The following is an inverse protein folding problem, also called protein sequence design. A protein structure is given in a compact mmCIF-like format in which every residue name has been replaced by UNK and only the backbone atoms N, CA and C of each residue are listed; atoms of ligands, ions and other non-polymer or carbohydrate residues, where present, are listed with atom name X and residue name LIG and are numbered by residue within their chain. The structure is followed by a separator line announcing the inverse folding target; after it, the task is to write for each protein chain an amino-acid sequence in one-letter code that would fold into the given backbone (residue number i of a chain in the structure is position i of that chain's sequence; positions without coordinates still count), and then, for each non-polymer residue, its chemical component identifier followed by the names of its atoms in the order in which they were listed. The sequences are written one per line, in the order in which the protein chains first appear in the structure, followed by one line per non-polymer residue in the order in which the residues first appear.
data_IF_854125977208
#
_entry.id   IF_854125977208
#
_cell.length_a   1.000
_cell.length_b   1.000
_cell.length_c   1.000
_cell.angle_alpha   90.00
_cell.angle_beta   90.00
_cell.angle_gamma   90.00
#
_symmetry.space_group_name_H-M   'P 1'
#
loop_
_entity.id
_entity.type
_entity.pdbx_description
1 polymer ?
#
# COMPACT_ATOMS: atom_id res chain seq x y z
N UNK A 1 -35.92 3.64 -5.10
CA UNK A 1 -34.83 3.13 -4.49
C UNK A 1 -33.58 3.49 -5.40
N UNK A 2 -33.08 4.83 -5.41
CA UNK A 2 -32.93 5.55 -6.51
C UNK A 2 -31.35 4.71 -6.47
N UNK A 3 -30.98 4.47 -7.90
CA UNK A 3 -29.94 3.84 -8.48
C UNK A 3 -28.49 5.18 -8.74
N UNK A 4 -28.20 6.11 -7.93
CA UNK A 4 -26.98 7.01 -7.70
C UNK A 4 -25.88 6.30 -9.34
N UNK A 5 -26.25 6.80 -10.37
CA UNK A 5 -25.18 6.41 -11.29
C UNK A 5 -23.68 7.17 -10.94
N UNK A 6 -23.03 6.39 -10.31
CA UNK A 6 -21.61 7.02 -10.45
C UNK A 6 -21.00 7.11 -11.54
N UNK A 7 -20.52 7.86 -12.34
CA UNK A 7 -19.58 8.37 -13.52
C UNK A 7 -18.20 7.54 -13.28
N UNK A 8 -17.92 6.71 -13.55
CA UNK A 8 -17.15 5.84 -13.85
C UNK A 8 -15.78 6.10 -14.88
N UNK A 9 -15.10 7.09 -14.78
CA UNK A 9 -13.75 7.65 -16.14
C UNK A 9 -12.64 6.26 -15.98
N UNK A 10 -13.38 6.04 -17.53
CA UNK A 10 -12.94 5.04 -18.51
C UNK A 10 -11.41 5.78 -18.40
N UNK A 11 -10.37 4.90 -18.60
CA UNK A 11 -8.74 5.34 -18.81
C UNK A 11 -8.09 5.93 -19.69
N UNK A 12 -7.44 7.32 -19.89
CA UNK A 12 -6.22 7.66 -20.65
C UNK A 12 -4.81 7.86 -19.99
N UNK A 13 -4.06 7.23 -20.52
CA UNK A 13 -2.45 7.29 -20.02
C UNK A 13 -2.11 8.27 -20.85
N UNK A 14 -2.17 9.99 -19.53
CA UNK A 14 -1.44 11.37 -19.40
C UNK A 14 -0.78 11.33 -18.48
N UNK A 15 0.69 11.41 -18.98
CA UNK A 15 2.03 11.59 -18.10
C UNK A 15 1.52 13.26 -17.28
N UNK A 16 0.84 12.89 -16.31
CA UNK A 16 0.51 14.88 -15.59
C UNK A 16 -0.96 14.99 -14.65
N UNK A 17 -1.90 13.53 -15.14
CA UNK A 17 -3.04 13.36 -14.49
C UNK A 17 -2.57 12.87 -13.18
N UNK A 18 -3.50 14.29 -12.40
CA UNK A 18 -3.40 13.74 -10.86
C UNK A 18 -4.59 12.63 -10.82
N UNK A 19 -3.87 11.44 -10.27
CA UNK A 19 -5.34 10.41 -9.96
C UNK A 19 -6.45 10.91 -8.73
N UNK A 20 -7.20 10.71 -8.69
CA UNK A 20 -7.85 10.87 -8.36
C UNK A 20 -7.43 9.59 -6.84
N UNK A 21 -7.26 10.37 -5.96
CA UNK A 21 -6.88 9.66 -4.87
C UNK A 21 -8.03 8.87 -3.92
N UNK A 22 -7.92 7.92 -3.49
CA UNK A 22 -8.82 7.08 -2.76
C UNK A 22 -9.95 7.77 -1.69
N UNK A 23 -9.87 9.19 -1.53
CA UNK A 23 -10.06 10.06 -0.54
C UNK A 23 -10.92 11.20 -1.37
N UNK A 24 -10.80 11.04 -2.64
CA UNK A 24 -11.17 12.31 -3.51
C UNK A 24 -12.53 11.86 -4.58
N UNK A 25 -12.50 10.48 -4.97
CA UNK A 25 -13.41 10.20 -5.74
C UNK A 25 -13.70 8.46 -5.55
N UNK A 26 -14.41 7.93 -6.31
CA UNK A 26 -14.77 6.13 -6.22
C UNK A 26 -13.90 5.78 -7.05
N UNK A 27 -12.91 4.66 -6.37
CA UNK A 27 -12.12 4.10 -7.25
C UNK A 27 -12.67 3.12 -8.65
N UNK A 28 -12.39 3.07 -9.78
CA UNK A 28 -12.55 1.64 -10.62
C UNK A 28 -12.35 0.41 -10.15
N UNK A 29 -13.16 -0.69 -10.02
CA UNK A 29 -12.98 -2.15 -10.01
C UNK A 29 -11.63 -2.58 -10.08
N UNK A 30 -11.24 -2.07 -11.18
CA UNK A 30 -9.85 -2.12 -11.52
C UNK A 30 -8.87 -2.05 -10.87
N UNK A 31 -9.04 -0.89 -9.91
CA UNK A 31 -8.18 -0.25 -9.24
C UNK A 31 -8.31 -0.67 -7.60
N UNK A 32 -9.30 -0.73 -7.71
CA UNK A 32 -9.77 -1.23 -6.29
C UNK A 32 -8.73 -2.67 -6.10
N UNK A 33 -9.09 -3.51 -7.07
CA UNK A 33 -8.77 -5.07 -7.24
C UNK A 33 -7.42 -5.10 -6.71
N UNK A 34 -5.86 -3.95 -7.37
CA UNK A 34 -4.67 -3.91 -7.20
C UNK A 34 -4.49 -3.68 -6.55
N UNK A 35 -4.83 -2.34 -5.61
CA UNK A 35 -4.90 -1.62 -4.26
C UNK A 35 -4.98 -2.45 -2.97
N UNK A 36 -6.69 -3.23 -3.68
CA UNK A 36 -6.24 -4.43 -2.39
C UNK A 36 -5.60 -5.96 -2.48
N UNK A 37 -4.92 -6.07 -3.29
CA UNK A 37 -3.58 -6.83 -3.52
C UNK A 37 -2.70 -6.18 -2.71
N UNK A 38 -2.34 -4.79 -2.78
CA UNK A 38 -1.45 -4.34 -1.78
C UNK A 38 -1.35 -4.16 -0.62
N UNK A 39 -2.53 -4.07 0.32
CA UNK A 39 -3.40 -3.93 0.86
C UNK A 39 -3.36 -4.98 2.03
N UNK A 40 -3.34 -6.23 1.42
CA UNK A 40 -3.58 -7.51 1.69
C UNK A 40 -1.50 -7.97 2.34
N UNK A 41 -0.97 -7.28 1.52
CA UNK A 41 0.05 -7.42 1.74
C UNK A 41 0.54 -6.86 3.02
N UNK A 42 0.19 -5.33 2.89
CA UNK A 42 0.46 -4.91 4.10
C UNK A 42 0.01 -4.87 5.45
N UNK A 43 -1.41 -5.62 5.45
CA UNK A 43 -1.98 -5.69 6.58
C UNK A 43 -1.53 -7.15 7.05
N UNK A 44 -0.57 -7.65 7.94
CA UNK A 44 0.13 -8.39 8.39
C UNK A 44 1.20 -7.80 9.34
N UNK A 45 1.28 -7.80 10.84
CA UNK A 45 2.42 -7.26 11.30
C UNK A 45 3.78 -7.69 11.06
N UNK A 46 3.90 -8.82 10.72
CA UNK A 46 5.57 -9.20 10.37
C UNK A 46 5.97 -8.44 8.95
N UNK A 47 4.98 -8.74 7.96
CA UNK A 47 5.19 -7.92 6.53
C UNK A 47 5.94 -6.76 6.70
N UNK A 48 5.09 -6.02 7.80
CA UNK A 48 4.94 -4.34 7.64
C UNK A 48 6.15 -4.08 8.59
N UNK A 49 6.76 -4.93 9.50
CA UNK A 49 8.13 -4.51 9.82
C UNK A 49 9.40 -5.11 9.32
N UNK A 50 9.15 -6.20 8.50
CA UNK A 50 9.76 -6.51 6.89
C UNK A 50 10.10 -5.59 6.42
N UNK A 51 8.91 -4.81 5.58
CA UNK A 51 9.31 -3.86 5.17
C UNK A 51 9.37 -2.50 5.36
N UNK A 52 9.36 -1.78 6.93
CA UNK A 52 10.10 -1.01 7.53
C UNK A 52 11.62 -1.32 8.16
N UNK A 53 11.90 -2.11 8.48
CA UNK A 53 13.75 -3.00 8.14
C UNK A 53 14.18 -2.66 6.94
N UNK A 54 13.55 -3.19 5.75
CA UNK A 54 14.38 -2.51 4.17
C UNK A 54 14.41 -0.95 4.28
N UNK A 55 13.04 -1.16 4.39
CA UNK A 55 13.07 0.96 3.98
C UNK A 55 13.79 2.13 4.71
N UNK A 56 14.02 1.47 6.18
CA UNK A 56 15.25 2.58 6.56
C UNK A 56 16.55 2.26 6.38
N UNK A 57 17.09 1.00 5.65
CA UNK A 57 18.75 0.33 6.07
C UNK A 57 19.37 1.77 5.22
N UNK A 58 20.08 2.37 5.88
CA UNK A 58 21.04 3.39 4.86
C UNK A 58 21.79 2.78 3.37
N UNK A 59 21.80 1.60 3.65
CA UNK A 59 22.74 0.84 2.23
C UNK A 59 21.85 0.88 1.19
N UNK A 60 20.63 0.97 1.02
CA UNK A 60 19.09 0.51 0.02
C UNK A 60 19.22 -0.83 -0.42
N UNK A 61 19.40 -1.74 0.42
CA UNK A 61 19.61 -2.79 0.11
C UNK A 61 19.84 -4.00 1.72
N UNK A 62 19.44 -4.65 2.06
CA UNK A 62 19.47 -6.01 3.07
C UNK A 62 19.31 -7.13 2.76
N UNK A 63 20.35 -7.79 3.46
CA UNK A 63 20.38 -9.73 3.52
C UNK A 63 19.49 -10.04 4.29
N UNK A 64 18.75 -11.21 3.94
CA UNK A 64 17.79 -12.11 4.64
C UNK A 64 18.16 -12.34 5.81
N UNK A 65 19.91 -12.64 6.06
CA UNK A 65 20.52 -12.58 7.62
C UNK A 65 20.75 -11.86 8.33
N UNK A 66 19.78 -10.52 7.93
CA UNK A 66 20.04 -9.65 9.04
C UNK A 66 18.69 -9.21 9.27
N UNK A 67 17.92 -9.58 8.35
CA UNK A 67 15.81 -9.42 8.58
C UNK A 67 15.96 -10.72 9.54
N UNK A 68 16.33 -11.98 9.61
CA UNK A 68 15.54 -13.36 9.96
C UNK A 68 15.80 -13.38 11.74
N UNK A 69 16.81 -12.59 11.76
CA UNK A 69 17.03 -12.46 13.48
C UNK A 69 16.10 -11.87 14.38
N UNK A 70 15.25 -10.49 13.64
CA UNK A 70 14.26 -9.80 13.86
C UNK A 70 13.08 -10.60 14.74
N UNK A 71 13.15 -11.45 14.19
CA UNK A 71 11.48 -12.29 14.18
C UNK A 71 11.83 -14.21 15.06
N UNK A 72 10.69 -14.61 15.98
CA UNK A 72 10.99 -15.84 16.28
C UNK A 72 9.97 -16.48 15.21
N UNK A 73 10.64 -16.86 13.93
CA UNK A 73 10.08 -17.15 13.18
C UNK A 73 10.89 -18.04 12.49
N UNK A 74 10.57 -19.15 11.65
CA UNK A 74 11.68 -20.39 10.95
C UNK A 74 11.76 -18.95 9.32
N UNK A 75 12.44 -19.81 8.82
CA UNK A 75 13.65 -19.08 8.11
C UNK A 75 12.53 -19.18 6.41
N UNK A 76 11.52 -20.44 6.53
CA UNK A 76 10.67 -20.45 5.34
C UNK A 76 9.39 -19.69 5.59
N UNK A 77 8.80 -19.10 6.63
CA UNK A 77 8.16 -18.46 6.94
C UNK A 77 8.42 -16.68 6.62
N UNK A 78 9.61 -16.64 7.10
CA UNK A 78 10.29 -15.26 6.40
C UNK A 78 10.38 -15.09 5.46
N UNK A 79 10.67 -15.82 4.54
CA UNK A 79 11.18 -16.27 3.38
C UNK A 79 9.33 -16.32 2.22
N UNK A 80 8.45 -16.54 2.84
CA UNK A 80 6.83 -16.72 2.63
C UNK A 80 6.67 -15.08 2.23
N UNK A 81 6.78 -14.33 3.80
CA UNK A 81 6.67 -13.08 3.53
C UNK A 81 7.10 -12.30 2.75
N UNK A 82 8.36 -12.50 2.58
CA UNK A 82 9.26 -11.67 1.77
C UNK A 82 8.63 -11.86 0.10
N UNK A 83 8.41 -12.91 -0.55
CA UNK A 83 7.64 -13.25 -1.38
C UNK A 83 6.66 -12.52 -1.77
N UNK A 84 5.55 -12.45 -0.69
CA UNK A 84 4.38 -11.69 -0.27
C UNK A 84 4.61 -10.19 -0.79
N UNK A 85 5.40 -9.59 -0.40
CA UNK A 85 5.86 -8.34 -0.45
C UNK A 85 6.58 -7.98 -1.65
N UNK A 86 6.95 -8.85 -2.34
CA UNK A 86 8.07 -9.11 -3.66
C UNK A 86 6.02 -8.89 -4.68
N UNK A 87 5.53 -9.79 -4.54
CA UNK A 87 4.72 -10.09 -5.59
C UNK A 87 3.52 -8.64 -5.82
N UNK A 88 3.38 -8.02 -4.45
CA UNK A 88 2.70 -6.69 -4.24
C UNK A 88 3.77 -5.60 -4.81
N UNK A 89 5.02 -5.90 -5.56
CA UNK A 89 6.12 -5.02 -5.80
C UNK A 89 6.59 -3.52 -4.97
N UNK A 90 6.24 -4.32 -3.40
CA UNK A 90 6.36 -3.60 -2.51
C UNK A 90 8.01 -3.52 -2.55
N UNK A 91 8.91 -4.59 -2.84
CA UNK A 91 10.35 -5.04 -2.60
C UNK A 91 10.62 -5.84 -3.85
N UNK A 92 12.09 -5.78 -3.97
CA UNK A 92 12.53 -6.65 -5.04
C UNK A 92 14.26 -7.14 -4.22
N UNK A 93 14.56 -8.41 -5.12
CA UNK A 93 15.44 -9.03 -4.56
C UNK A 93 16.74 -9.09 -5.59
N UNK A 94 17.82 -9.45 -5.22
CA UNK A 94 19.21 -10.18 -5.84
C UNK A 94 19.89 -11.47 -5.28
N UNK A 95 20.30 -12.78 -5.71
CA UNK A 95 20.95 -13.47 -5.21
C UNK A 95 21.97 -13.25 -5.36
N UNK A 96 23.02 -12.73 -4.19
CA UNK A 96 23.98 -12.54 -4.61
C UNK A 96 25.33 -13.81 -3.79
N UNK A 97 25.69 -14.78 -4.57
CA UNK A 97 26.38 -16.50 -4.52
C UNK A 97 25.24 -16.98 -3.40
N UNK A 98 25.28 -17.44 -2.34
CA UNK A 98 24.56 -17.75 -1.46
C UNK A 98 23.32 -17.22 -0.41
N UNK A 99 23.34 -15.96 -0.58
CA UNK A 99 22.98 -14.97 0.35
C UNK A 99 21.89 -13.76 -0.99
N UNK A 100 20.46 -13.71 -0.54
CA UNK A 100 19.80 -13.05 -0.51
C UNK A 100 19.68 -11.59 -0.69
N UNK A 101 19.66 -10.50 -0.89
CA UNK A 101 19.18 -9.31 -0.72
C UNK A 101 18.09 -8.52 -1.40
N UNK A 102 17.45 -7.61 -0.39
CA UNK A 102 16.18 -7.19 -0.63
C UNK A 102 16.47 -5.68 -0.55
N UNK A 103 15.53 -4.89 -1.38
CA UNK A 103 15.47 -3.04 -1.62
C UNK A 103 14.01 -2.88 -1.86
N UNK A 104 13.82 -1.84 -1.26
CA UNK A 104 12.64 -0.85 -1.49
C UNK A 104 12.07 -0.55 -2.60
N UNK A 105 11.08 -0.88 -3.59
CA UNK A 105 10.84 -0.23 -4.57
C UNK A 105 9.86 0.56 -4.67
N UNK A 106 10.76 2.10 -4.75
CA UNK A 106 9.91 3.48 -3.88
C UNK A 106 8.53 3.44 -5.07
N UNK A 107 8.45 2.93 -6.39
CA UNK A 107 6.93 3.20 -6.95
C UNK A 107 5.62 3.12 -6.28
N UNK A 108 5.84 1.85 -5.73
CA UNK A 108 4.66 1.56 -5.12
C UNK A 108 4.23 2.56 -4.13
N UNK A 109 5.06 2.41 -3.35
CA UNK A 109 5.02 3.59 -2.05
C UNK A 109 4.54 4.96 -2.66
N UNK A 110 5.60 5.64 -3.18
CA UNK A 110 4.58 6.30 -3.53
C UNK A 110 3.69 6.85 -4.09
N UNK A 111 2.99 5.85 -5.11
CA UNK A 111 1.65 5.52 -5.41
C UNK A 111 0.62 5.42 -4.51
N UNK A 112 0.87 4.66 -3.23
CA UNK A 112 0.39 4.50 -1.92
C UNK A 112 0.17 5.74 -1.34
N UNK A 113 1.25 6.62 -0.71
CA UNK A 113 1.40 7.89 -0.53
C UNK A 113 0.72 8.84 -1.41
N UNK A 114 0.87 8.89 -2.79
CA UNK A 114 -0.55 9.90 -3.13
C UNK A 114 -2.19 9.79 -2.96
N UNK A 115 -2.33 8.16 -2.92
CA UNK A 115 -3.50 7.84 -2.95
C UNK A 115 -4.09 8.34 -1.76
N UNK A 116 -3.75 7.94 -0.60
CA UNK A 116 -4.23 8.03 0.68
C UNK A 116 -3.52 9.87 1.39
N UNK A 117 -2.80 10.24 0.68
CA UNK A 117 -2.96 11.51 0.88
C UNK A 117 -4.18 12.53 0.79
N UNK A 118 -4.76 13.13 1.99
CA UNK A 118 -5.80 13.96 2.21
C UNK A 118 -5.18 15.10 1.58
N UNK A 119 -6.39 15.75 0.59
CA UNK A 119 -5.90 16.86 -0.14
C UNK A 119 -5.71 18.08 1.38
N UNK A 120 -4.97 19.14 1.51
CA UNK A 120 -5.29 20.09 2.70
C UNK A 120 -6.60 20.98 1.90
N UNK A 121 -7.21 21.21 2.35
CA UNK A 121 -8.53 22.18 2.15
C UNK A 121 -9.78 22.35 2.37
N UNK A 122 -10.36 21.13 2.23
CA UNK A 122 -11.46 20.96 2.86
C UNK A 122 -11.75 20.70 4.25
N UNK A 123 -12.76 21.15 4.90
CA UNK A 123 -13.18 20.54 6.63
C UNK A 123 -14.39 19.40 6.08
N UNK A 124 -14.15 18.75 6.89
CA UNK A 124 -14.94 17.92 7.11
C UNK A 124 -15.85 18.02 6.97
N UNK A 125 -17.42 18.27 6.25
CA UNK A 125 -19.14 18.83 6.49
C UNK A 125 -18.96 18.12 8.35
N UNK A 126 -19.32 19.24 8.68
CA UNK A 126 -20.06 19.10 10.61
C UNK A 126 -21.19 17.69 10.36
N UNK A 127 -20.61 16.87 11.25
CA UNK A 127 -21.98 15.71 11.08
C UNK A 127 -22.48 16.12 11.89
N UNK A 128 -24.09 16.79 11.47
CA UNK A 128 -24.97 17.51 12.02
C UNK A 128 -25.79 16.08 12.59
N UNK A 129 -25.80 16.47 14.14
CA UNK A 129 -26.79 15.33 14.65
C UNK A 129 -28.32 15.64 14.39
N UNK A 130 -28.85 14.42 14.32
CA UNK A 130 -30.24 14.71 13.75
C UNK A 130 -30.57 15.16 14.72
N UNK A 131 -31.75 16.50 14.35
CA UNK A 131 -32.89 17.44 15.35
C UNK A 131 -33.79 17.12 14.72
N UNK A 132 -34.27 16.14 15.99
CA UNK A 132 -35.96 16.03 16.11
C UNK A 132 -36.37 14.58 16.82
N UNK A 133 -36.04 14.41 18.00
CA UNK A 133 -36.89 13.72 18.56
C UNK A 133 -37.51 13.99 20.25
N UNK A 134 -38.26 15.45 19.71
CA UNK A 134 -38.90 15.82 21.04
C UNK A 134 -40.55 16.24 20.48
N UNK A 135 -41.52 15.38 20.48
CA UNK A 135 -42.92 15.62 20.26
C UNK A 135 -43.79 14.50 21.36
#
# INVERSE_FOLDING_TARGET
MSKQELVVLDESDDAGACCPGLLTAPLAEGQAVELAKVFKALGDPVRLRLLSMIASRSGGEVCVCDLTPAFELSQPTISHHLKLLRQAGLIDCERRGTWVHYWLVPEMTDRLAGLLTRPAGEPLPERTAPVGAAS
#
